data_IF_027661458737
#
_entry.id   IF_027661458737
#
_cell.length_a   1.000
_cell.length_b   1.000
_cell.length_c   1.000
_cell.angle_alpha   90.00
_cell.angle_beta   90.00
_cell.angle_gamma   90.00
#
_symmetry.space_group_name_H-M   'P 1'
#
loop_
_entity.id
_entity.type
_entity.pdbx_description
1 polymer ?
#
# COMPACT_ATOMS: atom_id res chain seq x y z
N UNK A 1 -4.59 -0.37 -4.76
CA UNK A 1 -5.81 -0.58 -4.75
C UNK A 1 -6.77 0.07 -5.53
N UNK A 2 -6.65 1.60 -5.88
CA UNK A 2 -7.54 1.82 -6.77
C UNK A 2 -7.83 1.53 -8.21
N UNK A 3 -6.54 1.06 -8.88
CA UNK A 3 -6.17 0.77 -10.06
C UNK A 3 -7.40 -0.88 -10.01
N UNK A 4 -7.41 -1.88 -9.30
CA UNK A 4 -7.74 -2.56 -9.68
C UNK A 4 -9.24 -2.66 -9.64
N UNK A 5 -9.43 -2.06 -8.44
CA UNK A 5 -11.56 -1.36 -8.49
C UNK A 5 -11.99 -0.81 -9.55
N UNK A 6 -11.07 0.22 -10.07
CA UNK A 6 -11.89 0.76 -11.30
C UNK A 6 -11.52 -0.18 -12.60
N UNK A 7 -10.57 -0.93 -12.88
CA UNK A 7 -10.19 -2.06 -13.52
C UNK A 7 -11.42 -3.18 -13.42
N UNK A 8 -12.37 -3.43 -12.08
CA UNK A 8 -13.10 -4.34 -11.80
C UNK A 8 -12.50 -5.46 -12.00
N UNK A 9 -11.02 -5.88 -11.79
CA UNK A 9 -10.50 -7.27 -12.61
C UNK A 9 -10.76 -8.14 -11.61
N UNK A 10 -10.83 -9.58 -11.97
CA UNK A 10 -11.78 -10.73 -11.08
C UNK A 10 -10.78 -11.89 -11.90
N UNK A 11 -10.07 -12.29 -10.63
CA UNK A 11 -9.40 -13.52 -11.07
C UNK A 11 -10.27 -14.90 -11.54
N UNK A 12 -9.69 -15.70 -11.98
CA UNK A 12 -10.28 -17.28 -12.57
C UNK A 12 -10.72 -17.82 -11.51
N UNK A 13 -11.89 -18.39 -11.37
CA UNK A 13 -12.82 -18.68 -10.55
C UNK A 13 -11.97 -20.33 -10.46
N UNK A 14 -11.39 -20.43 -9.80
CA UNK A 14 -10.94 -22.08 -9.40
C UNK A 14 -11.89 -22.96 -8.33
N UNK A 15 -11.31 -24.38 -8.04
CA UNK A 15 -11.82 -24.88 -7.00
C UNK A 15 -11.30 -24.83 -5.62
N UNK A 16 -10.31 -24.37 -5.70
CA UNK A 16 -9.86 -23.55 -4.67
C UNK A 16 -11.03 -22.25 -3.94
N UNK A 17 -10.95 -21.56 -4.99
CA UNK A 17 -11.86 -20.56 -4.85
C UNK A 17 -13.01 -20.75 -4.26
N UNK A 18 -13.75 -21.88 -4.81
CA UNK A 18 -14.95 -22.34 -4.72
C UNK A 18 -14.89 -22.36 -2.94
N UNK A 19 -13.97 -23.46 -3.01
CA UNK A 19 -13.79 -23.91 -0.99
C UNK A 19 -13.84 -22.86 -0.26
N UNK A 20 -12.98 -22.01 -0.65
CA UNK A 20 -12.53 -20.89 0.31
C UNK A 20 -13.96 -19.80 0.58
N UNK A 21 -14.90 -19.75 -0.59
CA UNK A 21 -15.86 -19.34 -0.55
C UNK A 21 -17.19 -20.07 0.48
N UNK A 22 -16.73 -21.08 0.50
CA UNK A 22 -17.64 -22.06 1.70
C UNK A 22 -17.07 -22.16 3.08
N UNK A 23 -15.48 -21.64 3.29
CA UNK A 23 -14.68 -22.16 4.73
C UNK A 23 -14.83 -20.18 4.99
N UNK A 24 -15.02 -19.39 4.07
CA UNK A 24 -14.93 -17.92 4.75
C UNK A 24 -16.03 -17.25 5.25
N UNK A 25 -17.27 -17.97 4.09
CA UNK A 25 -18.28 -16.80 4.48
C UNK A 25 -18.92 -18.08 5.43
N UNK A 26 -20.07 -17.30 6.50
CA UNK A 26 -21.04 -18.10 7.15
C UNK A 26 -22.45 -18.13 6.54
N UNK A 27 -22.46 -17.44 5.75
CA UNK A 27 -23.91 -17.98 4.87
C UNK A 27 -23.06 -18.02 3.46
N UNK A 28 -24.20 -18.64 2.64
CA UNK A 28 -24.56 -19.11 0.95
C UNK A 28 -23.22 -18.02 0.18
N UNK A 29 -22.16 -17.81 -0.53
CA UNK A 29 -21.94 -16.72 -1.33
C UNK A 29 -23.15 -15.98 -2.06
N UNK A 30 -23.80 -17.09 -2.59
CA UNK A 30 -25.48 -16.65 -3.59
C UNK A 30 -26.20 -15.82 -2.92
N UNK A 31 -26.47 -16.42 -1.48
CA UNK A 31 -26.90 -15.28 -0.50
C UNK A 31 -26.29 -13.83 0.30
N UNK A 32 -25.31 -13.55 -0.38
CA UNK A 32 -24.61 -12.50 0.45
C UNK A 32 -24.53 -11.20 0.17
N UNK A 33 -25.52 -10.42 0.56
CA UNK A 33 -26.00 -8.94 0.17
C UNK A 33 -24.84 -8.33 0.63
N UNK A 34 -24.07 -7.85 -0.71
CA UNK A 34 -22.72 -7.23 -1.33
C UNK A 34 -22.63 -5.46 -0.52
N UNK A 35 -23.95 -5.41 -0.98
CA UNK A 35 -24.41 -3.98 -0.35
C UNK A 35 -24.46 -3.40 1.43
N UNK A 36 -25.36 -4.50 1.71
CA UNK A 36 -25.23 -4.13 2.93
C UNK A 36 -23.97 -3.97 3.73
N UNK A 37 -23.16 -5.42 3.47
CA UNK A 37 -21.73 -5.55 4.23
C UNK A 37 -20.48 -4.83 4.46
N UNK A 38 -20.96 -3.81 3.30
CA UNK A 38 -19.80 -2.53 2.75
C UNK A 38 -19.44 -2.08 4.49
N UNK A 39 -20.25 -1.79 5.16
CA UNK A 39 -19.95 -1.17 6.42
C UNK A 39 -19.63 -2.03 7.68
N UNK A 40 -19.86 -3.47 7.47
CA UNK A 40 -19.64 -4.33 8.62
C UNK A 40 -18.60 -4.60 8.81
N UNK A 41 -17.59 -4.32 10.62
CA UNK A 41 -16.46 -4.81 10.46
C UNK A 41 -16.63 -5.42 11.93
N UNK A 42 -15.59 -6.28 12.13
CA UNK A 42 -15.81 -6.94 13.57
C UNK A 42 -15.65 -6.03 14.84
N UNK A 43 -16.71 -5.59 16.11
CA UNK A 43 -16.20 -5.06 16.57
C UNK A 43 -14.74 -4.39 17.14
N UNK A 44 -13.97 -5.62 17.46
CA UNK A 44 -13.31 -6.14 17.60
C UNK A 44 -11.76 -5.78 16.94
N UNK A 45 -12.15 -5.42 15.75
CA UNK A 45 -11.46 -5.00 14.65
C UNK A 45 -11.43 -3.40 14.95
N UNK A 46 -12.33 -2.87 15.38
CA UNK A 46 -12.91 -1.60 14.71
C UNK A 46 -11.82 -0.35 15.60
N UNK A 47 -11.12 -0.13 15.34
CA UNK A 47 -9.74 1.16 16.39
C UNK A 47 -10.55 1.89 16.48
N UNK A 48 -10.82 2.72 14.70
CA UNK A 48 -11.18 3.63 14.48
C UNK A 48 -12.69 3.51 14.07
N UNK A 49 -14.01 3.75 14.76
CA UNK A 49 -14.95 4.35 14.53
C UNK A 49 -15.84 5.10 13.45
N UNK A 50 -16.29 4.47 12.29
CA UNK A 50 -16.67 5.55 11.25
C UNK A 50 -17.34 6.76 11.77
N UNK A 51 -17.29 8.03 11.26
CA UNK A 51 -18.38 9.21 11.88
C UNK A 51 -19.74 9.09 10.58
N UNK A 52 -20.77 9.38 11.24
CA UNK A 52 -21.83 9.53 10.00
C UNK A 52 -21.83 9.69 8.74
N UNK A 53 -21.00 10.93 8.77
CA UNK A 53 -20.84 11.86 7.99
C UNK A 53 -20.06 11.27 6.24
N UNK A 54 -18.70 10.03 7.10
CA UNK A 54 -18.06 9.36 6.11
C UNK A 54 -18.90 7.93 5.61
N UNK A 55 -20.13 7.32 6.24
CA UNK A 55 -20.52 6.59 5.84
C UNK A 55 -21.50 7.52 4.68
N UNK A 56 -22.05 8.46 5.02
CA UNK A 56 -22.87 9.12 4.04
C UNK A 56 -22.36 9.35 2.45
N UNK A 57 -20.70 9.81 2.67
CA UNK A 57 -19.79 10.10 1.45
C UNK A 57 -20.24 8.94 0.73
N UNK A 58 -19.45 7.75 1.60
CA UNK A 58 -19.12 6.26 0.88
C UNK A 58 -20.07 5.88 0.33
N UNK A 59 -21.37 6.19 1.19
CA UNK A 59 -22.69 5.17 0.48
C UNK A 59 -23.08 6.53 -1.05
N UNK A 60 -22.85 7.51 -0.97
CA UNK A 60 -23.41 8.77 -2.08
C UNK A 60 -22.25 8.29 -3.76
N UNK A 61 -21.16 7.96 -2.97
CA UNK A 61 -20.28 7.60 -3.79
C UNK A 61 -20.67 5.98 -4.85
N UNK A 62 -20.85 5.23 -3.87
CA UNK A 62 -20.77 4.07 -4.58
C UNK A 62 -22.44 3.78 -5.00
N UNK A 63 -23.32 4.51 -4.36
CA UNK A 63 -24.40 4.03 -5.16
C UNK A 63 -25.06 4.83 -6.29
N UNK A 64 -24.20 6.35 -6.43
CA UNK A 64 -24.43 7.45 -7.32
C UNK A 64 -23.41 7.29 -7.99
N UNK A 65 -22.32 7.66 -7.80
CA UNK A 65 -20.73 8.10 -8.78
C UNK A 65 -20.82 6.64 -9.64
N UNK A 66 -20.52 5.34 -8.59
CA UNK A 66 -20.26 4.04 -9.42
C UNK A 66 -21.04 4.03 -10.55
N UNK A 67 -22.22 4.06 -10.94
CA UNK A 67 -23.03 3.78 -11.69
C UNK A 67 -22.81 4.22 -12.75
N UNK A 68 -22.33 5.83 -12.95
CA UNK A 68 -22.53 7.05 -13.60
C UNK A 68 -20.91 6.84 -14.13
N UNK A 69 -19.91 6.58 -13.09
CA UNK A 69 -18.73 6.63 -14.02
C UNK A 69 -18.14 5.17 -14.92
N UNK A 70 -19.21 4.19 -14.65
CA UNK A 70 -19.19 2.66 -15.23
C UNK A 70 -19.74 3.28 -16.82
N UNK A 71 -20.93 3.95 -16.47
CA UNK A 71 -21.57 4.26 -18.34
C UNK A 71 -20.67 4.99 -19.06
N UNK A 72 -21.07 5.08 -20.28
CA UNK A 72 -20.80 5.99 -21.33
C UNK A 72 -21.49 7.48 -21.21
N UNK A 73 -21.05 8.89 -21.24
CA UNK A 73 -19.19 8.93 -21.60
C UNK A 73 -18.68 9.24 -20.60
N UNK A 74 -18.86 8.92 -19.69
CA UNK A 74 -17.95 9.09 -17.99
C UNK A 74 -16.62 8.10 -18.16
N UNK A 75 -16.73 6.79 -18.20
CA UNK A 75 -16.25 5.31 -18.28
C UNK A 75 -14.87 5.85 -19.19
N UNK A 76 -15.12 6.11 -20.62
CA UNK A 76 -14.06 6.86 -21.53
C UNK A 76 -13.57 7.46 -21.17
N UNK A 77 -14.26 8.99 -20.67
CA UNK A 77 -13.30 9.94 -20.70
C UNK A 77 -12.75 10.33 -19.17
N UNK A 78 -13.16 9.77 -18.60
CA UNK A 78 -12.96 9.87 -16.78
C UNK A 78 -11.74 8.20 -16.59
N UNK A 79 -13.17 7.35 -16.42
CA UNK A 79 -12.38 5.98 -15.74
C UNK A 79 -10.76 5.64 -16.21
N UNK A 80 -11.19 5.82 -17.48
CA UNK A 80 -9.81 4.88 -18.44
C UNK A 80 -9.04 6.10 -18.13
N UNK A 81 -8.84 7.59 -18.05
CA UNK A 81 -7.90 8.22 -17.66
C UNK A 81 -7.56 8.49 -16.92
N UNK A 82 -8.01 8.17 -16.00
CA UNK A 82 -7.97 8.16 -14.34
C UNK A 82 -6.55 6.50 -14.70
N UNK A 83 -7.52 5.74 -14.79
CA UNK A 83 -6.65 4.34 -14.88
C UNK A 83 -5.33 4.11 -15.66
N UNK A 84 -5.14 4.65 -17.01
CA UNK A 84 -3.73 4.94 -17.13
C UNK A 84 -2.92 6.38 -16.33
N UNK A 85 -3.69 7.50 -15.58
CA UNK A 85 -2.82 8.14 -14.76
C UNK A 85 -2.19 7.19 -13.73
N UNK A 86 -2.85 6.13 -12.91
CA UNK A 86 -2.62 5.53 -11.67
C UNK A 86 -1.75 4.48 -11.99
N UNK A 87 -1.59 3.77 -13.22
CA UNK A 87 -0.58 2.85 -14.09
C UNK A 87 0.36 3.54 -14.14
N UNK A 88 0.87 4.70 -14.73
CA UNK A 88 2.38 5.43 -14.63
C UNK A 88 2.53 5.63 -13.64
N UNK A 89 1.45 5.83 -12.69
CA UNK A 89 2.31 6.00 -11.02
C UNK A 89 3.03 4.77 -10.41
N UNK A 90 2.13 3.70 -10.48
CA UNK A 90 2.89 2.70 -10.26
C UNK A 90 3.83 2.41 -11.15
N UNK A 91 3.98 2.42 -12.28
CA UNK A 91 5.29 2.05 -13.10
C UNK A 91 6.58 2.94 -12.80
N UNK A 92 6.32 4.46 -12.33
CA UNK A 92 6.83 5.27 -11.66
C UNK A 92 7.85 4.53 -10.37
N UNK A 93 6.96 4.37 -9.43
CA UNK A 93 7.46 3.96 -8.37
C UNK A 93 8.29 2.61 -8.26
N UNK A 94 7.61 1.63 -8.94
CA UNK A 94 8.73 0.59 -9.06
C UNK A 94 9.75 0.39 -9.96
N UNK A 95 10.10 1.54 -11.13
CA UNK A 95 11.10 1.64 -11.51
C UNK A 95 11.93 2.71 -10.31
N UNK A 96 11.45 3.68 -9.75
CA UNK A 96 12.46 4.54 -8.72
C UNK A 96 12.37 3.65 -7.46
N UNK A 97 11.77 2.70 -7.21
CA UNK A 97 12.06 2.42 -6.06
C UNK A 97 13.07 0.58 -6.36
N UNK A 98 13.13 0.26 -7.66
CA UNK A 98 13.43 -1.00 -7.81
C UNK A 98 12.53 -2.53 -7.69
N UNK A 99 11.27 -2.12 -7.43
CA UNK A 99 10.35 -2.67 -7.62
C UNK A 99 10.34 -3.55 -6.42
N UNK A 100 10.56 -2.71 -5.22
CA UNK A 100 10.64 -3.00 -3.30
C UNK A 100 9.67 -2.25 -3.26
N UNK A 101 8.68 -0.81 -3.91
CA UNK A 101 7.97 0.08 -3.23
C UNK A 101 8.34 0.10 -1.73
N UNK A 102 7.36 0.97 -1.50
CA UNK A 102 7.38 1.65 -0.05
C UNK A 102 6.94 0.39 0.89
N UNK A 103 6.19 -0.71 0.66
CA UNK A 103 5.57 -2.05 1.50
C UNK A 103 6.29 -2.47 1.44
N UNK A 104 6.26 -3.68 2.97
CA UNK A 104 7.00 -4.32 3.90
C UNK A 104 9.11 -3.72 3.61
N UNK A 105 8.73 -2.99 4.45
CA UNK A 105 10.77 -2.71 4.79
C UNK A 105 11.46 -3.52 4.40
N UNK A 106 12.27 -4.07 3.21
CA UNK A 106 13.13 -4.94 3.03
C UNK A 106 14.33 -5.01 4.64
N UNK A 107 13.89 -4.64 6.20
CA UNK A 107 14.64 -4.44 6.68
C UNK A 107 14.76 -2.84 7.56
N UNK A 108 15.42 -3.44 8.85
CA UNK A 108 15.18 -1.80 9.61
C UNK A 108 16.72 -1.51 9.52
N UNK A 109 17.32 -1.89 8.60
CA UNK A 109 18.89 -1.79 8.74
C UNK A 109 19.51 -0.69 8.67
N UNK A 110 19.19 0.58 8.28
CA UNK A 110 19.46 2.09 8.44
C UNK A 110 19.17 2.81 9.80
N UNK A 111 17.97 2.03 10.48
CA UNK A 111 17.56 2.66 11.52
C UNK A 111 18.57 2.05 12.92
N UNK A 112 18.47 0.63 12.75
CA UNK A 112 19.30 -0.03 13.65
C UNK A 112 20.59 0.59 13.81
N UNK A 113 21.30 0.33 12.14
CA UNK A 113 22.80 0.91 12.47
C UNK A 113 22.71 2.06 13.55
N UNK A 114 21.95 3.08 12.62
CA UNK A 114 22.17 4.43 13.10
C UNK A 114 22.06 4.69 14.77
N UNK A 115 20.61 4.39 15.09
CA UNK A 115 20.74 3.82 16.78
C UNK A 115 21.96 2.75 17.54
N UNK A 116 22.36 2.11 17.26
CA UNK A 116 23.85 0.92 17.51
C UNK A 116 25.07 2.21 17.46
N UNK A 117 25.08 3.25 16.26
CA UNK A 117 26.23 4.19 16.61
C UNK A 117 25.87 4.99 17.81
N UNK A 118 25.16 5.62 17.69
CA UNK A 118 24.38 6.38 18.75
C UNK A 118 24.81 5.46 19.79
N UNK A 119 24.05 4.48 20.32
CA UNK A 119 24.40 3.77 21.40
C UNK A 119 25.98 3.74 22.01
N UNK A 120 26.63 3.43 21.27
CA UNK A 120 28.08 2.74 21.17
C UNK A 120 28.80 4.36 21.66
N UNK A 121 28.33 4.92 20.89
CA UNK A 121 29.10 6.84 21.43
C UNK A 121 28.73 7.41 22.33
N UNK A 122 27.95 7.19 23.02
CA UNK A 122 26.99 7.37 24.45
C UNK A 122 27.76 6.19 25.37
N UNK A 123 28.26 4.81 25.52
CA UNK A 123 28.78 4.17 26.85
C UNK A 123 30.03 3.79 26.61
N UNK A 124 30.99 5.37 25.97
CA UNK A 124 32.39 5.88 26.31
C UNK A 124 32.93 4.42 25.96
N UNK A 125 32.65 3.22 24.89
CA UNK A 125 33.27 2.54 24.57
C UNK A 125 33.98 2.13 23.00
N UNK A 126 34.55 3.51 22.76
CA UNK A 126 35.05 3.86 22.09
C UNK A 126 36.35 2.98 21.07
N UNK A 127 36.97 3.23 22.20
CA UNK A 127 38.28 2.98 22.44
C UNK A 127 38.40 0.99 21.86
N UNK A 128 37.25 0.44 22.51
CA UNK A 128 37.59 -1.16 22.11
C UNK A 128 36.69 -1.54 20.86
N UNK A 129 36.06 -0.44 20.15
CA UNK A 129 34.91 -0.95 19.26
C UNK A 129 34.95 -0.03 18.03
N UNK A 130 36.28 0.16 17.89
CA UNK A 130 36.48 1.59 16.71
C UNK A 130 36.57 0.95 15.06
N UNK A 131 37.08 -0.02 15.03
CA UNK A 131 36.84 -0.80 14.14
C UNK A 131 35.05 -0.94 13.29
N UNK A 132 34.15 -1.56 14.38
CA UNK A 132 33.03 -1.41 14.02
C UNK A 132 32.36 -0.24 14.14
N UNK A 133 32.73 0.99 14.23
CA UNK A 133 31.71 2.53 14.33
C UNK A 133 32.43 2.77 12.84
N UNK A 134 33.94 2.85 12.62
CA UNK A 134 34.04 2.39 11.15
C UNK A 134 33.04 2.26 10.18
N UNK A 135 32.91 1.07 10.42
CA UNK A 135 32.27 -0.08 9.27
C UNK A 135 30.83 1.08 9.39
N UNK A 136 30.10 1.09 10.48
CA UNK A 136 28.83 1.31 10.81
C UNK A 136 28.50 3.05 9.90
N UNK A 137 29.45 3.72 10.16
CA UNK A 137 29.73 4.90 9.28
C UNK A 137 29.46 5.06 7.91
N UNK A 138 30.95 4.02 7.64
CA UNK A 138 30.99 3.46 5.96
C UNK A 138 29.69 3.32 5.78
N UNK A 139 28.75 2.41 6.20
CA UNK A 139 27.49 1.79 5.79
C UNK A 139 26.44 3.09 5.23
N UNK A 140 25.86 3.83 6.52
CA UNK A 140 25.57 5.20 6.62
C UNK A 140 25.48 5.92 5.24
N UNK A 141 27.09 6.28 5.43
CA UNK A 141 27.29 7.24 4.22
C UNK A 141 27.64 6.61 2.84
N UNK A 142 27.51 5.13 2.71
CA UNK A 142 27.09 4.36 1.23
C UNK A 142 25.35 4.59 1.15
N UNK A 143 24.55 4.13 2.52
CA UNK A 143 23.29 4.37 2.59
C UNK A 143 22.66 5.52 2.09
N UNK A 144 23.40 6.71 1.76
CA UNK A 144 22.39 8.24 1.31
C UNK A 144 22.04 8.13 0.30
N UNK A 145 20.73 8.46 0.19
CA UNK A 145 20.47 8.85 -1.22
C UNK A 145 20.80 9.80 -1.99
N UNK A 146 21.48 9.40 -3.08
CA UNK A 146 22.24 10.33 -3.90
C UNK A 146 20.88 11.31 -4.88
N UNK A 147 21.92 12.57 -4.32
CA UNK A 147 20.59 13.90 -5.07
C UNK A 147 20.68 13.92 -6.83
N UNK A 148 21.76 13.04 -6.96
CA UNK A 148 21.66 13.38 -8.26
C UNK A 148 21.19 12.08 -9.52
N UNK A 149 20.93 10.87 -8.81
CA UNK A 149 20.06 9.89 -8.62
C UNK A 149 18.67 10.49 -8.41
N UNK A 150 18.33 10.97 -7.87
CA UNK A 150 16.70 11.50 -7.64
C UNK A 150 16.53 12.38 -8.89
N UNK A 151 17.24 13.68 -9.60
CA UNK A 151 17.28 14.50 -10.22
C UNK A 151 17.12 14.03 -11.64
N UNK A 152 17.63 12.61 -11.89
CA UNK A 152 17.85 12.13 -12.76
C UNK A 152 16.81 11.18 -13.70
N UNK A 153 15.77 10.47 -12.37
CA UNK A 153 14.64 10.03 -12.34
C UNK A 153 13.22 10.88 -11.99
N UNK A 154 13.60 12.18 -12.06
CA UNK A 154 12.24 13.27 -12.06
C UNK A 154 12.26 14.24 -13.51
N UNK A 155 13.02 14.02 -14.52
CA UNK A 155 13.73 14.00 -16.29
C UNK A 155 13.29 13.33 -16.95
#
# INVERSE_FOLDING_TARGET
>A
MSYLYGKRFVGPITPLILKLREELLTEPYERVEWKKVRHQCAKEDLYYPHPLIQDLIWDSLYNVMEPIMTHWPFNKLVREKALQTVMKHIHYEDENSRYITIGCSFGSQAWDASLIIQALLASNLMEDMGPTLVKGHEFIKKSQVCLILVIRTLR
#
